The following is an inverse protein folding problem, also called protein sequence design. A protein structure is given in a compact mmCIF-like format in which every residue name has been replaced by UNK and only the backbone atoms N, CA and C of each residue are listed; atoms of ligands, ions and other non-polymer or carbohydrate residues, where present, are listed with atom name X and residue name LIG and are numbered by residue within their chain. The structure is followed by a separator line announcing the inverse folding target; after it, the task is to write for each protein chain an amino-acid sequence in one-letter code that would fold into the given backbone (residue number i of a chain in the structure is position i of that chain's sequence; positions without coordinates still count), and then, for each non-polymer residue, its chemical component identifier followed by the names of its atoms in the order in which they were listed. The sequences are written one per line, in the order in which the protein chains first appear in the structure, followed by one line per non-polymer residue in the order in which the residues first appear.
data_IF_010510249710
#
_entry.id   IF_010510249710
#
_cell.length_a   1.000
_cell.length_b   1.000
_cell.length_c   1.000
_cell.angle_alpha   90.00
_cell.angle_beta   90.00
_cell.angle_gamma   90.00
#
_symmetry.space_group_name_H-M   'P 1'
#
loop_
_entity.id
_entity.type
_entity.pdbx_description
1 polymer ?
#
# COMPACT_ATOMS: atom_id res chain seq x y z
N UNK A 1 -22.77 -6.36 27.12
CA UNK A 1 -22.30 -4.82 26.19
C UNK A 1 -21.16 -5.35 24.74
N UNK A 2 -22.23 -6.13 23.89
CA UNK A 2 -21.71 -7.48 22.52
C UNK A 2 -21.89 -6.40 21.70
N UNK A 3 -20.28 -6.12 21.38
CA UNK A 3 -19.93 -5.34 19.94
C UNK A 3 -20.52 -6.57 18.76
N UNK A 4 -21.19 -5.84 17.93
CA UNK A 4 -21.92 -6.96 17.02
C UNK A 4 -20.77 -6.68 15.54
N UNK A 5 -20.36 -7.85 15.11
CA UNK A 5 -20.01 -8.49 14.36
C UNK A 5 -20.49 -7.66 12.66
N UNK A 6 -20.39 -6.86 12.12
CA UNK A 6 -20.43 -6.29 11.18
C UNK A 6 -19.73 -7.50 9.91
N UNK A 7 -20.45 -8.20 9.51
CA UNK A 7 -20.31 -9.37 8.22
C UNK A 7 -20.89 -8.81 7.25
N UNK A 8 -20.33 -7.89 6.74
CA UNK A 8 -20.61 -7.19 5.27
C UNK A 8 -19.89 -8.09 3.93
N UNK A 9 -20.08 -8.95 3.67
CA UNK A 9 -20.16 -9.31 1.90
C UNK A 9 -19.07 -9.38 1.40
N UNK A 10 -17.90 -9.23 1.60
CA UNK A 10 -16.67 -9.65 0.75
C UNK A 10 -15.67 -10.13 1.74
N UNK A 11 -15.19 -11.16 1.30
CA UNK A 11 -13.93 -11.68 1.99
C UNK A 11 -12.89 -11.19 1.35
N UNK A 12 -12.08 -10.42 1.71
CA UNK A 12 -10.85 -9.55 1.40
C UNK A 12 -9.80 -10.08 0.48
N UNK A 13 -9.77 -9.87 -0.47
CA UNK A 13 -8.79 -10.47 -1.82
C UNK A 13 -7.34 -10.90 -0.89
N UNK A 14 -6.94 -9.83 -0.29
CA UNK A 14 -6.19 -9.91 0.33
C UNK A 14 -6.22 -9.77 1.92
N UNK A 15 -5.08 -10.87 2.71
CA UNK A 15 -5.77 -11.67 3.97
C UNK A 15 -5.16 -9.63 4.92
N UNK A 16 -5.97 -9.52 5.53
CA UNK A 16 -5.83 -8.68 6.55
C UNK A 16 -4.45 -8.49 7.41
N UNK A 17 -4.05 -9.83 7.83
CA UNK A 17 -2.52 -9.96 8.22
C UNK A 17 -1.61 -9.39 7.20
N UNK A 18 -1.91 -9.52 5.96
CA UNK A 18 -1.13 -8.89 4.97
C UNK A 18 -1.06 -7.37 4.87
N UNK A 19 -2.70 -6.61 4.80
CA UNK A 19 -2.63 -5.40 5.08
C UNK A 19 -2.06 -4.84 6.05
N UNK A 20 -1.90 -5.23 7.18
CA UNK A 20 -1.81 -5.12 8.42
C UNK A 20 -0.31 -5.29 8.44
N UNK A 21 0.27 -5.93 7.70
CA UNK A 21 1.83 -6.11 7.87
C UNK A 21 2.63 -4.91 6.95
N UNK A 22 1.53 -4.37 6.23
CA UNK A 22 2.04 -2.98 4.98
C UNK A 22 2.08 -1.74 5.71
N UNK A 23 1.28 -1.80 6.85
CA UNK A 23 0.57 -0.67 7.98
C UNK A 23 1.87 -0.84 8.94
N UNK A 24 2.21 -1.66 9.45
CA UNK A 24 3.27 -1.70 10.29
C UNK A 24 4.49 -1.34 9.68
N UNK A 25 4.98 -1.61 8.07
CA UNK A 25 6.41 -1.40 7.41
C UNK A 25 6.36 0.32 7.49
N UNK A 26 4.80 0.47 6.83
CA UNK A 26 4.51 2.36 6.57
C UNK A 26 5.36 2.69 7.92
N UNK A 27 4.46 2.38 9.25
CA UNK A 27 5.00 3.05 10.11
C UNK A 27 6.43 2.83 10.55
N UNK A 28 6.76 1.92 10.50
CA UNK A 28 8.29 1.69 10.93
C UNK A 28 8.97 2.51 10.06
N UNK A 29 9.31 2.59 8.57
CA UNK A 29 9.64 3.50 7.88
C UNK A 29 9.73 4.77 8.33
N UNK A 30 8.43 5.32 8.30
CA UNK A 30 7.86 6.78 8.95
C UNK A 30 8.97 6.90 10.21
N UNK A 31 9.13 6.22 11.12
CA UNK A 31 9.66 6.36 12.29
C UNK A 31 11.11 6.25 12.19
N UNK A 32 12.01 5.74 11.15
CA UNK A 32 13.00 5.73 10.79
C UNK A 32 13.83 7.01 9.97
N UNK A 33 12.32 7.78 8.75
CA UNK A 33 13.10 8.87 8.01
C UNK A 33 12.47 9.96 8.46
N UNK A 34 11.41 10.10 9.46
CA UNK A 34 10.48 11.38 9.55
C UNK A 34 10.17 12.20 8.48
N UNK A 35 10.52 13.48 8.23
CA UNK A 35 10.13 14.50 7.42
C UNK A 35 10.86 13.91 5.55
N UNK A 36 11.91 13.20 5.77
CA UNK A 36 12.19 12.61 4.64
C UNK A 36 11.68 11.15 4.70
N UNK A 37 10.74 10.83 5.05
CA UNK A 37 9.69 9.36 4.46
C UNK A 37 9.04 10.05 2.93
N UNK A 38 8.61 9.07 2.38
CA UNK A 38 8.07 8.97 1.41
C UNK A 38 6.16 9.66 1.33
N UNK A 39 5.62 9.54 2.79
CA UNK A 39 4.80 10.30 2.78
C UNK A 39 4.77 12.04 2.82
N UNK A 40 6.37 12.12 2.83
CA UNK A 40 6.18 13.69 2.96
C UNK A 40 5.85 14.14 1.52
N UNK A 41 4.57 14.74 1.37
CA UNK A 41 3.95 15.87 -0.05
C UNK A 41 4.84 16.31 -0.62
N UNK A 42 5.72 16.94 -0.03
CA UNK A 42 6.72 18.28 -0.86
C UNK A 42 7.82 17.47 -1.36
N UNK A 43 8.34 16.02 -1.19
CA UNK A 43 9.50 15.47 -1.98
C UNK A 43 8.80 15.31 -2.93
N UNK A 44 10.16 15.42 -4.07
CA UNK A 44 9.75 15.51 -5.46
C UNK A 44 9.74 13.74 -6.57
N UNK A 45 9.61 12.96 -6.96
CA UNK A 45 8.86 11.92 -7.76
C UNK A 45 10.59 11.52 -8.23
N UNK A 46 11.28 11.86 -8.36
CA UNK A 46 12.89 11.94 -8.69
C UNK A 46 13.77 11.38 -7.45
N UNK A 47 13.40 12.11 -6.44
CA UNK A 47 13.72 11.21 -4.80
C UNK A 47 13.25 9.78 -4.70
N UNK A 48 11.54 9.94 -4.89
CA UNK A 48 10.78 8.52 -4.49
C UNK A 48 11.15 7.52 -5.76
N UNK A 49 10.94 7.06 -6.93
CA UNK A 49 11.47 6.34 -7.70
C UNK A 49 13.40 5.51 -7.28
N UNK A 50 13.88 5.92 -6.95
CA UNK A 50 15.27 5.87 -6.07
C UNK A 50 14.84 4.54 -5.37
N UNK A 51 13.92 5.15 -4.15
CA UNK A 51 13.29 4.29 -3.19
C UNK A 51 12.51 2.77 -3.42
N UNK A 52 12.20 3.17 -4.02
CA UNK A 52 10.80 2.12 -4.72
C UNK A 52 11.59 1.06 -5.98
N UNK A 53 12.98 1.65 -6.61
CA UNK A 53 13.82 0.78 -7.39
C UNK A 53 14.60 0.26 -6.21
N UNK A 54 15.03 0.62 -5.14
CA UNK A 54 15.84 -0.18 -3.61
C UNK A 54 15.43 -1.01 -3.64
N UNK A 55 13.86 -1.11 -2.82
CA UNK A 55 13.04 -2.37 -2.73
C UNK A 55 12.70 -3.36 -3.64
N UNK A 56 12.76 -3.07 -4.88
CA UNK A 56 12.16 -4.34 -6.39
C UNK A 56 13.95 -4.71 -6.50
N UNK A 57 14.79 -3.87 -6.11
CA UNK A 57 16.31 -4.63 -6.28
C UNK A 57 16.33 -5.83 -5.11
N UNK A 58 16.12 -5.11 -3.73
CA UNK A 58 15.95 -6.15 -2.45
C UNK A 58 15.22 -7.40 -2.86
N UNK A 59 13.79 -7.40 -3.26
CA UNK A 59 13.00 -8.59 -4.09
C UNK A 59 13.76 -9.34 -5.02
N UNK A 60 14.72 -8.75 -6.10
CA UNK A 60 14.98 -9.68 -6.92
C UNK A 60 16.36 -10.03 -6.31
N UNK A 61 17.26 -9.75 -5.21
CA UNK A 61 18.30 -10.14 -5.04
C UNK A 61 17.78 -11.42 -4.09
N UNK A 62 16.61 -11.31 -3.19
CA UNK A 62 16.05 -12.57 -2.38
C UNK A 62 16.27 -12.96 -3.49
N UNK A 63 15.47 -13.48 -4.36
CA UNK A 63 15.15 -14.38 -5.66
C UNK A 63 16.11 -15.08 -5.73
N UNK A 64 17.11 -14.57 -6.44
CA UNK A 64 18.65 -14.87 -6.91
C UNK A 64 19.25 -15.61 -6.03
N UNK A 65 19.49 -14.86 -4.62
CA UNK A 65 20.40 -15.51 -3.42
C UNK A 65 19.83 -16.79 -2.72
N UNK A 66 18.10 -16.95 -3.91
CA UNK A 66 17.28 -18.19 -2.75
C UNK A 66 17.17 -18.11 -1.30
N UNK A 67 16.46 -16.96 -0.96
CA UNK A 67 16.13 -16.66 0.36
C UNK A 67 15.16 -17.52 0.72
N UNK A 68 14.69 -17.53 2.14
CA UNK A 68 13.82 -18.09 2.40
C UNK A 68 12.20 -17.46 2.58
N UNK A 69 10.89 -17.98 2.28
CA UNK A 69 9.79 -17.29 2.06
C UNK A 69 9.54 -16.28 2.99
N UNK A 70 10.05 -15.98 4.41
CA UNK A 70 9.68 -14.68 5.15
C UNK A 70 10.22 -13.55 5.19
N UNK A 71 11.72 -14.26 4.44
CA UNK A 71 12.92 -13.07 3.81
C UNK A 71 11.96 -12.55 2.21
N UNK A 72 11.37 -13.32 1.83
CA UNK A 72 10.81 -12.92 0.53
C UNK A 72 9.44 -11.90 0.34
N UNK A 73 9.06 -12.37 1.37
CA UNK A 73 7.67 -11.49 1.98
C UNK A 73 7.73 -10.23 2.51
N UNK A 74 9.11 -10.15 3.58
CA UNK A 74 9.10 -8.86 4.63
C UNK A 74 9.55 -7.35 3.09
N UNK A 75 10.52 -8.03 1.74
CA UNK A 75 10.84 -7.28 0.70
C UNK A 75 9.86 -7.39 -0.23
N UNK A 76 8.46 -8.04 -0.26
CA UNK A 76 7.62 -8.03 -0.93
C UNK A 76 6.75 -6.47 -0.34
N UNK A 77 6.45 -6.74 0.96
CA UNK A 77 6.00 -5.84 2.35
C UNK A 77 6.78 -4.67 1.90
N UNK A 78 7.54 -4.16 1.96
CA UNK A 78 8.45 -2.76 1.78
C UNK A 78 8.62 -2.38 0.28
N UNK A 79 8.61 -3.24 -0.41
CA UNK A 79 7.85 -2.35 -1.84
C UNK A 79 6.23 -2.53 -1.72
N UNK A 80 5.56 -2.62 -0.90
CA UNK A 80 4.08 -2.48 -1.00
C UNK A 80 4.11 -1.20 -0.32
N UNK A 81 5.01 -1.12 0.98
CA UNK A 81 4.96 0.10 1.87
C UNK A 81 5.29 1.38 1.18
N UNK A 82 6.07 1.17 0.18
CA UNK A 82 6.72 2.26 -0.47
C UNK A 82 5.51 2.92 -1.56
N UNK A 83 5.45 1.93 -2.23
CA UNK A 83 4.37 2.26 -3.25
C UNK A 83 3.23 2.68 -2.31
N UNK A 84 2.52 2.40 -1.74
CA UNK A 84 1.48 2.73 -1.16
C UNK A 84 1.48 4.42 -0.32
N UNK A 85 2.76 4.51 0.15
CA UNK A 85 2.77 5.84 0.57
C UNK A 85 2.97 6.89 -0.17
N UNK A 86 3.78 6.48 -1.41
CA UNK A 86 3.51 7.21 -2.37
C UNK A 86 2.16 7.74 -3.34
N UNK A 87 1.21 6.52 -3.52
CA UNK A 87 -0.34 7.10 -3.75
C UNK A 87 -0.65 7.85 -2.21
N UNK A 88 -0.20 7.96 -1.53
CA UNK A 88 -0.94 9.23 -0.39
C UNK A 88 -0.21 10.19 -0.65
N UNK A 89 0.65 10.42 -0.78
CA UNK A 89 1.65 11.54 -1.08
C UNK A 89 0.72 12.09 -2.32
N UNK A 90 0.36 11.48 -3.48
CA UNK A 90 -0.02 11.76 -4.30
C UNK A 90 -1.09 12.52 -4.47
N UNK A 91 -2.18 11.83 -3.47
CA UNK A 91 -3.69 12.94 -3.09
C UNK A 91 -3.41 13.97 -2.63
N UNK A 92 -2.21 13.95 -1.63
CA UNK A 92 -1.96 14.97 -0.93
C UNK A 92 -1.69 16.22 -1.61
N UNK A 93 -1.18 15.74 -3.17
CA UNK A 93 -0.80 17.09 -4.13
C UNK A 93 -1.79 17.58 -5.02
N UNK A 94 -2.63 17.00 -5.17
CA UNK A 94 -3.48 16.79 -6.40
C UNK A 94 -4.95 16.67 -5.83
N UNK A 95 -5.24 17.20 -4.38
CA UNK A 95 -6.81 17.50 -3.95
C UNK A 95 -7.87 16.09 -4.59
N UNK A 96 -7.78 15.31 -5.29
CA UNK A 96 -8.21 14.26 -5.74
C UNK A 96 -8.92 13.29 -4.83
N UNK A 97 -10.15 13.02 -5.22
CA UNK A 97 -11.47 12.30 -4.37
C UNK A 97 -10.03 11.03 -4.49
N UNK A 98 -10.90 10.12 -3.70
CA UNK A 98 -10.11 8.41 -3.46
C UNK A 98 -10.15 7.71 -4.63
N UNK A 99 -8.74 7.56 -5.30
CA UNK A 99 -8.46 6.54 -6.25
C UNK A 99 -9.43 4.83 -6.27
N UNK A 100 -10.03 4.45 -4.94
CA UNK A 100 -11.14 3.78 -5.39
C UNK A 100 -12.10 4.40 -4.85
N UNK A 101 -13.56 4.46 -5.25
CA UNK A 101 -14.99 4.42 -4.72
C UNK A 101 -16.00 3.11 -5.13
N UNK A 102 -15.94 2.22 -3.90
CA UNK A 102 -16.80 1.35 -3.96
C UNK A 102 -18.38 1.13 -4.24
N UNK A 103 -18.60 2.19 -4.23
CA UNK A 103 -20.33 3.20 -4.77
C UNK A 103 -20.13 3.24 -6.39
N UNK A 104 -19.45 3.38 -6.87
CA UNK A 104 -19.50 3.37 -8.38
C UNK A 104 -19.59 2.51 -9.42
N UNK A 105 -19.50 1.33 -8.62
CA UNK A 105 -19.52 -0.06 -9.57
C UNK A 105 -20.98 -0.58 -9.47
N UNK A 106 -21.79 0.03 -9.11
CA UNK A 106 -23.62 -0.10 -9.32
C UNK A 106 -24.45 1.15 -9.54
N UNK A 107 -23.52 1.65 -10.88
CA UNK A 107 -24.60 2.83 -11.67
C UNK A 107 -24.88 2.32 -13.09
N UNK A 108 -25.10 1.11 -13.45
CA UNK A 108 -24.73 0.58 -15.21
C UNK A 108 -26.23 -0.73 -15.23
N UNK A 109 -27.02 -1.08 -14.21
CA UNK A 109 -27.71 -1.83 -14.72
C UNK A 109 -29.35 -1.33 -14.18
N UNK A 110 -30.42 -0.36 -15.34
CA UNK A 110 -31.92 0.18 -14.69
C UNK A 110 -31.91 0.40 -15.81
N UNK A 111 -31.61 0.43 -17.09
CA UNK A 111 -31.87 0.86 -18.67
C UNK A 111 -32.27 0.16 -19.62
N UNK A 112 -33.16 -0.52 -18.99
CA UNK A 112 -33.84 -1.37 -20.42
C UNK A 112 -34.98 -1.70 -20.30
N UNK A 113 -36.25 -0.81 -20.85
CA UNK A 113 -37.51 -1.35 -20.29
C UNK A 113 -38.25 -2.51 -21.04
#
# INVERSE_FOLDING_TARGET
MTLATVTSGENPVISTATVAAVEAEVARAHRKHGERSILNPAMPDAVRLPVLVEEVGEVARAMLEGADPRHLRDELIQVAAVALTWVEALRDRTDQAPLFDPGQAVTESDAVG
#
